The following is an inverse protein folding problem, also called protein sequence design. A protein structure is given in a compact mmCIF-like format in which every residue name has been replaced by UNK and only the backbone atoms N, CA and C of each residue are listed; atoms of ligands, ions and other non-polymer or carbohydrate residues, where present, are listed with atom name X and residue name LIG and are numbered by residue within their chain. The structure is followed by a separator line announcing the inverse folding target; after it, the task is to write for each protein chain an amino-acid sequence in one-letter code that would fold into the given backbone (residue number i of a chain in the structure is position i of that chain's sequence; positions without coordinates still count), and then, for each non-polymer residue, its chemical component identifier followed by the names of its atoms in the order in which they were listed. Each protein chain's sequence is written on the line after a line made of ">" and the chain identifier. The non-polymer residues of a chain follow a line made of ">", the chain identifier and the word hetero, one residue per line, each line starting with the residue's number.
data_IF_214191318831
#
_entry.id   IF_214191318831
#
_cell.length_a   1.000
_cell.length_b   1.000
_cell.length_c   1.000
_cell.angle_alpha   90.00
_cell.angle_beta   90.00
_cell.angle_gamma   90.00
#
_symmetry.space_group_name_H-M   'P 1'
#
loop_
_entity.id
_entity.type
_entity.pdbx_description
1 polymer ?
#
# COMPACT_ATOMS: atom_id res chain seq x y z
N UNK A 1 5.46 22.01 20.69
CA UNK A 1 3.63 20.91 20.42
C UNK A 1 4.06 20.08 19.37
N UNK A 2 4.97 19.10 19.64
CA UNK A 2 4.65 17.63 18.85
C UNK A 2 3.42 16.99 18.52
N UNK A 3 3.10 17.06 17.06
CA UNK A 3 1.80 16.50 17.16
C UNK A 3 1.60 15.51 16.73
N UNK A 4 0.41 14.84 17.85
CA UNK A 4 0.83 13.12 17.67
C UNK A 4 0.08 12.49 16.31
N UNK A 5 0.60 11.79 16.30
CA UNK A 5 -0.40 10.76 15.90
C UNK A 5 -0.08 10.04 13.97
N UNK A 6 1.25 10.20 13.00
CA UNK A 6 0.96 9.76 12.20
C UNK A 6 2.08 8.57 12.43
N UNK A 7 2.12 7.76 12.73
CA UNK A 7 3.04 6.16 12.72
C UNK A 7 3.29 6.02 11.59
N UNK A 8 4.19 6.59 10.73
CA UNK A 8 4.72 6.31 9.64
C UNK A 8 5.48 4.87 9.19
N UNK A 9 4.36 4.33 8.52
CA UNK A 9 5.17 3.28 8.65
C UNK A 9 5.58 2.64 7.50
N UNK A 10 6.41 2.27 7.51
CA UNK A 10 7.09 1.78 6.17
C UNK A 10 6.59 0.72 5.51
N UNK A 11 5.30 1.01 4.59
CA UNK A 11 4.57 -0.37 3.78
C UNK A 11 5.72 -0.71 3.40
N UNK A 12 6.96 -0.42 2.63
CA UNK A 12 7.21 -1.42 1.81
C UNK A 12 8.50 -2.45 2.89
N UNK A 13 8.13 -2.44 3.96
CA UNK A 13 9.31 -3.25 4.86
C UNK A 13 7.85 -3.70 5.42
N UNK A 14 6.58 -3.43 6.02
CA UNK A 14 5.53 -4.47 6.38
C UNK A 14 5.16 -5.75 5.45
N UNK A 15 5.39 -5.08 4.25
CA UNK A 15 4.94 -6.13 3.25
C UNK A 15 5.83 -6.72 2.47
N UNK A 16 7.14 -6.59 2.28
CA UNK A 16 8.61 -7.53 2.62
C UNK A 16 8.32 -8.75 3.06
N UNK A 17 8.06 -10.08 2.28
CA UNK A 17 7.71 -11.26 2.90
C UNK A 17 6.61 -12.07 3.20
N UNK A 18 5.31 -10.53 3.53
CA UNK A 18 3.68 -11.08 3.78
C UNK A 18 3.38 -11.67 2.62
N UNK A 19 3.70 -11.03 0.95
CA UNK A 19 3.17 -11.76 -0.41
C UNK A 19 2.96 -13.70 0.00
N UNK A 20 3.84 -13.94 0.64
CA UNK A 20 3.88 -15.62 0.66
C UNK A 20 3.04 -16.24 1.38
N UNK A 21 2.42 -15.44 2.42
CA UNK A 21 1.32 -15.77 3.59
C UNK A 21 -0.38 -15.30 3.28
N UNK A 22 -0.36 -15.22 2.07
CA UNK A 22 -1.47 -14.62 1.12
C UNK A 22 -1.54 -15.80 0.08
N UNK A 23 -2.62 -16.49 0.06
CA UNK A 23 -2.81 -17.95 -0.87
C UNK A 23 -3.20 -16.98 -1.98
N UNK A 24 -3.64 -16.28 -2.21
CA UNK A 24 -3.74 -15.59 -3.89
C UNK A 24 -2.39 -15.02 -4.13
N UNK A 25 -1.56 -13.90 -3.82
CA UNK A 25 0.04 -14.20 -4.02
C UNK A 25 0.77 -14.96 -4.28
N UNK A 26 0.64 -16.17 -3.00
CA UNK A 26 1.54 -17.26 -3.36
C UNK A 26 0.96 -17.81 -4.37
N UNK A 27 -0.52 -18.16 -5.28
CA UNK A 27 -0.39 -18.62 -6.81
C UNK A 27 0.07 -17.63 -7.78
N UNK A 28 0.25 -16.59 -7.44
CA UNK A 28 0.32 -15.46 -8.50
C UNK A 28 1.97 -15.98 -9.11
N UNK A 29 2.94 -15.86 -7.69
CA UNK A 29 4.14 -16.26 -7.49
C UNK A 29 4.68 -17.57 -8.45
N UNK A 30 3.71 -18.37 -7.91
CA UNK A 30 3.53 -19.61 -7.93
C UNK A 30 3.36 -20.01 -10.04
N UNK A 31 2.63 -19.20 -10.25
CA UNK A 31 1.87 -18.85 -11.49
C UNK A 31 2.88 -17.52 -12.35
N UNK A 32 3.85 -17.29 -12.12
CA UNK A 32 4.17 -15.88 -12.30
C UNK A 32 4.21 -15.73 -14.21
N UNK A 33 4.34 -16.64 -14.52
CA UNK A 33 4.35 -17.07 -16.42
C UNK A 33 3.03 -17.12 -16.76
N UNK A 34 1.98 -16.74 -16.33
CA UNK A 34 0.40 -16.87 -17.02
C UNK A 34 -0.26 -15.18 -15.99
N UNK A 35 0.95 -14.69 -15.59
CA UNK A 35 0.30 -13.14 -14.77
C UNK A 35 1.80 -12.22 -14.95
N UNK A 36 2.00 -11.89 -16.43
CA UNK A 36 3.09 -11.36 -16.99
C UNK A 36 2.80 -9.94 -16.82
N UNK A 37 1.38 -9.21 -15.93
CA UNK A 37 1.36 -7.74 -15.61
C UNK A 37 1.69 -7.76 -14.19
N UNK A 38 2.36 -9.27 -13.71
CA UNK A 38 2.88 -8.77 -12.42
C UNK A 38 4.18 -8.98 -12.93
N UNK A 39 5.02 -7.87 -11.65
CA UNK A 39 6.06 -8.25 -11.50
C UNK A 39 6.76 -7.64 -9.80
N UNK A 40 7.59 -8.90 -9.51
CA UNK A 40 8.12 -8.73 -8.37
C UNK A 40 8.81 -8.18 -8.46
N UNK A 41 9.47 -6.71 -7.09
CA UNK A 41 10.55 -5.68 -7.05
C UNK A 41 11.12 -5.68 -5.74
N UNK A 42 12.31 -5.77 -5.12
CA UNK A 42 12.77 -6.24 -3.68
C UNK A 42 11.69 -6.71 -2.95
N UNK A 43 10.99 -7.85 -3.23
CA UNK A 43 10.22 -8.19 -2.30
C UNK A 43 8.50 -7.96 -2.08
N UNK A 44 8.79 -6.52 -3.12
CA UNK A 44 7.29 -6.18 -3.63
C UNK A 44 6.33 -6.74 -4.63
N UNK A 45 5.64 -7.24 -4.21
CA UNK A 45 4.27 -7.12 -6.10
C UNK A 45 3.94 -5.78 -6.53
N UNK A 46 3.96 -5.73 -7.84
CA UNK A 46 3.88 -4.61 -8.70
C UNK A 46 2.71 -5.40 -9.67
N UNK A 47 1.90 -5.18 -9.76
CA UNK A 47 1.01 -4.93 -10.95
C UNK A 47 0.48 -4.02 -12.30
N UNK A 48 1.22 -4.11 -13.30
CA UNK A 48 1.45 -2.56 -14.49
C UNK A 48 -0.18 -3.15 -15.13
N UNK A 49 -0.52 -1.87 -15.39
CA UNK A 49 -1.59 -1.58 -16.46
C UNK A 49 -0.96 -1.15 -17.32
N UNK A 50 -1.71 -0.41 -18.55
CA UNK A 50 -0.70 -0.05 -19.98
C UNK A 50 -0.43 1.74 -19.98
N UNK A 51 -1.07 2.27 -18.49
CA UNK A 51 -0.77 3.79 -18.32
C UNK A 51 -0.12 3.66 -16.60
N UNK A 52 -0.17 2.66 -15.96
CA UNK A 52 -0.21 2.87 -14.59
C UNK A 52 0.34 1.22 -13.76
N UNK A 53 1.16 1.55 -12.74
CA UNK A 53 1.45 0.40 -12.15
C UNK A 53 1.00 0.87 -10.42
N UNK A 54 0.12 -0.51 -10.10
CA UNK A 54 -0.30 -0.67 -8.88
C UNK A 54 0.50 -1.53 -8.26
N UNK A 55 0.75 -0.98 -6.54
CA UNK A 55 1.12 -1.77 -5.30
C UNK A 55 0.12 -2.39 -5.32
N UNK A 56 0.69 -4.28 -5.26
CA UNK A 56 -0.33 -5.00 -4.63
C UNK A 56 -0.42 -4.82 -2.87
N UNK A 57 -1.41 -4.70 -2.36
CA UNK A 57 -1.28 -4.93 -0.97
C UNK A 57 -1.86 -6.38 -0.67
N UNK A 58 -1.20 -7.25 0.42
CA UNK A 58 -1.58 -8.24 0.37
C UNK A 58 -2.70 -8.37 1.78
N UNK A 59 -3.50 -9.44 2.17
CA UNK A 59 -4.80 -9.29 3.07
C UNK A 59 -3.94 -9.82 4.50
N UNK A 60 -3.41 -8.90 4.85
CA UNK A 60 -3.19 -9.27 6.48
C UNK A 60 -2.80 -8.23 7.90
N UNK A 61 -2.89 -8.57 8.51
CA UNK A 61 -4.05 -7.62 10.39
C UNK A 61 -1.91 -7.41 10.60
N UNK A 62 -1.65 -6.01 10.53
CA UNK A 62 -0.36 -5.80 11.71
C UNK A 62 -0.68 -5.00 12.71
N UNK A 63 -0.29 -5.57 14.03
CA UNK A 63 -0.37 -4.68 14.66
C UNK A 63 -1.97 -4.92 15.36
N UNK A 64 -2.88 -5.71 15.22
CA UNK A 64 -4.29 -5.92 15.11
C UNK A 64 -5.17 -4.81 14.42
N UNK A 65 -4.40 -4.18 13.30
CA UNK A 65 -5.54 -3.14 12.01
C UNK A 65 -4.72 -4.18 10.79
N UNK A 66 -6.29 -4.43 9.98
CA UNK A 66 -5.70 -4.78 8.36
C UNK A 66 -4.88 -3.29 7.95
N UNK A 67 -3.68 -4.10 7.15
CA UNK A 67 -3.28 -3.20 6.75
C UNK A 67 -3.67 -2.31 5.10
N UNK A 68 -4.40 -2.96 4.64
CA UNK A 68 -5.57 -2.68 3.65
C UNK A 68 -6.22 -0.91 4.58
N UNK A 69 -6.74 -1.18 5.88
CA UNK A 69 -6.97 -0.23 6.34
C UNK A 69 -5.73 0.90 6.62
N UNK A 70 -4.74 0.38 7.23
CA UNK A 70 -3.50 1.45 7.49
C UNK A 70 -3.65 2.12 6.19
N UNK A 71 -3.12 1.82 5.19
CA UNK A 71 -3.01 2.26 3.70
C UNK A 71 -4.20 3.03 3.37
N UNK A 72 -5.50 2.92 3.64
CA UNK A 72 -6.53 3.64 3.04
C UNK A 72 -6.50 4.76 4.27
N UNK A 73 -6.43 4.22 5.78
CA UNK A 73 -6.48 5.68 6.80
C UNK A 73 -5.39 6.48 6.39
N UNK A 74 -4.38 5.92 6.20
CA UNK A 74 -3.32 7.19 5.60
C UNK A 74 -3.25 7.66 4.64
N UNK A 75 -4.07 7.23 3.79
CA UNK A 75 -4.30 8.23 2.42
C UNK A 75 -5.43 9.47 2.91
N UNK A 76 -6.34 8.92 3.41
CA UNK A 76 -7.21 9.88 3.85
C UNK A 76 -6.84 10.76 5.21
N UNK A 77 -6.02 10.79 5.66
CA UNK A 77 -5.48 11.88 6.48
C UNK A 77 -4.63 12.46 5.60
N UNK A 78 -3.48 11.81 4.83
CA UNK A 78 -3.19 12.58 3.69
C UNK A 78 -4.02 13.48 2.79
N UNK A 79 -4.50 13.20 2.25
CA UNK A 79 -5.80 13.88 1.24
C UNK A 79 -6.42 15.12 2.10
N UNK A 80 -6.81 14.59 3.54
CA UNK A 80 -7.18 15.97 4.83
C UNK A 80 -6.87 16.77 5.27
N UNK A 81 -5.27 16.46 4.86
CA UNK A 81 -4.36 17.71 5.02
C UNK A 81 -4.18 18.33 3.66
N UNK A 82 -3.98 17.77 2.86
CA UNK A 82 -4.19 18.65 1.15
C UNK A 82 -4.93 19.52 1.43
N UNK A 83 -6.39 18.97 1.50
CA UNK A 83 -7.49 19.60 1.70
C UNK A 83 -8.00 20.96 2.14
N UNK A 84 -7.02 20.52 3.81
CA UNK A 84 -7.34 21.90 4.84
C UNK A 84 -6.50 23.11 4.21
N UNK A 85 -5.04 22.89 3.11
CA UNK A 85 -4.79 23.69 2.74
C UNK A 85 -4.74 24.27 1.40
N UNK A 86 -6.27 23.70 1.33
CA UNK A 86 -6.92 24.75 -0.19
C UNK A 86 -8.00 26.24 0.61
N UNK A 87 -7.91 26.61 1.88
CA UNK A 87 -8.92 27.32 2.15
C UNK A 87 -7.93 28.48 2.33
N UNK A 88 -6.72 28.87 1.90
CA UNK A 88 -6.25 29.82 1.81
C UNK A 88 -5.43 30.44 0.15
N UNK A 89 -6.27 30.12 -0.75
CA UNK A 89 -6.06 30.73 -2.14
C UNK A 89 -7.37 31.11 -2.53
N UNK A 90 -8.16 32.17 -1.33
CA UNK A 90 -9.20 33.00 -2.25
C UNK A 90 -9.36 34.18 -1.03
N UNK A 91 -8.39 34.92 -1.00
CA UNK A 91 -8.59 36.30 -0.41
C UNK A 91 -8.09 37.52 -1.57
#
# INVERSE_FOLDING_TARGET
>A
HVSEGCLAINLTFVLHDRYMNDDLFKKILAKSKDFYNFECRDGLIFIKFEDCELLCIPSYVHKGRSIKEIVINGAHSLFAHLESHKTLAYL
#
